data_IF_611781261231
#
_entry.id   IF_611781261231
#
_cell.length_a   1.000
_cell.length_b   1.000
_cell.length_c   1.000
_cell.angle_alpha   90.00
_cell.angle_beta   90.00
_cell.angle_gamma   90.00
#
_symmetry.space_group_name_H-M   'P 1'
#
loop_
_entity.id
_entity.type
_entity.pdbx_description
1 polymer ?
#
# COMPACT_ATOMS: atom_id res chain seq x y z
N UNK A 1 -37.35 17.69 31.73
CA UNK A 1 -36.76 17.08 30.79
C UNK A 1 -35.49 16.80 30.33
N UNK A 2 -34.49 16.72 30.76
CA UNK A 2 -33.15 16.40 31.00
C UNK A 2 -32.60 16.69 29.62
N UNK A 3 -31.30 17.59 29.65
CA UNK A 3 -30.74 18.26 28.52
C UNK A 3 -30.21 16.97 27.63
N UNK A 4 -30.34 16.71 26.27
CA UNK A 4 -29.39 16.48 25.37
C UNK A 4 -27.88 16.84 25.22
N UNK A 5 -27.43 16.50 26.06
CA UNK A 5 -25.68 16.89 26.07
C UNK A 5 -24.91 17.21 24.85
N UNK A 6 -24.95 18.11 23.50
CA UNK A 6 -24.93 17.73 22.55
C UNK A 6 -22.95 17.53 22.62
N UNK A 7 -22.50 16.28 22.67
CA UNK A 7 -21.28 15.84 22.59
C UNK A 7 -21.11 14.91 20.82
N UNK A 8 -22.13 15.45 19.87
CA UNK A 8 -22.02 14.93 18.75
C UNK A 8 -20.91 14.95 17.79
N UNK A 9 -20.29 16.07 17.69
CA UNK A 9 -18.85 16.50 16.85
C UNK A 9 -17.69 15.74 17.59
N UNK A 10 -17.47 15.28 18.35
CA UNK A 10 -16.04 14.63 19.04
C UNK A 10 -16.31 12.97 18.55
N UNK A 11 -17.44 12.59 19.14
CA UNK A 11 -18.10 11.43 18.63
C UNK A 11 -17.47 11.33 17.17
N UNK A 12 -18.16 11.54 16.50
CA UNK A 12 -18.02 11.75 14.89
C UNK A 12 -16.80 12.22 14.34
N UNK A 13 -15.70 13.15 14.74
CA UNK A 13 -14.72 12.95 14.26
C UNK A 13 -13.42 11.47 15.06
N UNK A 14 -13.74 11.48 16.25
CA UNK A 14 -13.01 9.97 16.74
C UNK A 14 -13.58 8.80 16.04
N UNK A 15 -15.03 8.76 15.35
CA UNK A 15 -15.16 7.69 14.72
C UNK A 15 -14.48 7.54 13.12
N UNK A 16 -14.25 8.98 12.29
CA UNK A 16 -13.78 9.28 11.22
C UNK A 16 -12.61 8.65 11.19
N UNK A 17 -11.83 9.34 12.34
CA UNK A 17 -10.03 8.71 12.53
C UNK A 17 -9.35 7.31 12.75
N UNK A 18 -10.78 6.70 13.69
CA UNK A 18 -10.62 5.46 13.86
C UNK A 18 -11.20 3.97 13.32
N UNK A 19 -12.06 4.77 11.81
CA UNK A 19 -12.24 4.40 10.71
C UNK A 19 -11.08 4.36 9.81
N UNK A 20 -10.34 5.67 9.38
CA UNK A 20 -9.70 6.12 8.45
C UNK A 20 -8.16 5.15 9.20
N UNK A 21 -7.95 5.16 10.27
CA UNK A 21 -6.79 4.45 10.74
C UNK A 21 -6.97 2.84 10.93
N UNK A 22 -8.31 2.28 10.83
CA UNK A 22 -8.29 0.86 10.12
C UNK A 22 -8.07 0.36 8.79
N UNK A 23 -8.62 1.29 8.27
CA UNK A 23 -8.33 1.08 6.59
C UNK A 23 -7.05 1.51 6.40
N UNK A 24 -6.34 2.44 6.58
CA UNK A 24 -4.86 2.34 6.61
C UNK A 24 -3.89 1.56 7.28
N UNK A 25 -3.93 0.50 7.96
CA UNK A 25 -3.49 -0.82 8.64
C UNK A 25 -4.04 -1.23 7.53
N UNK A 26 -5.41 -1.66 7.11
CA UNK A 26 -5.28 -2.56 6.05
C UNK A 26 -4.91 -2.66 4.46
N UNK A 27 -4.85 -1.50 4.47
CA UNK A 27 -4.18 -0.57 2.98
C UNK A 27 -2.97 -1.15 2.80
N UNK A 28 -1.82 -0.55 4.19
CA UNK A 28 -0.69 -0.15 4.05
C UNK A 28 0.10 -2.14 3.55
N UNK A 29 -0.40 -2.92 3.74
CA UNK A 29 0.53 -4.12 3.12
C UNK A 29 0.15 -4.26 1.53
N UNK A 30 -1.21 -4.06 0.70
CA UNK A 30 -1.22 -3.41 -0.48
C UNK A 30 -0.50 -2.84 -1.07
N UNK A 31 -0.77 -1.27 -0.44
CA UNK A 31 0.70 -0.36 -0.62
C UNK A 31 2.32 -1.12 -1.01
N UNK A 32 2.37 -1.59 0.10
CA UNK A 32 3.89 -2.63 0.08
C UNK A 32 3.98 -3.23 -1.01
N UNK A 33 3.06 -4.23 -1.60
CA UNK A 33 2.65 -5.15 -2.73
C UNK A 33 2.85 -4.36 -4.08
N UNK A 34 2.17 -3.26 -4.15
CA UNK A 34 2.21 -2.71 -5.45
C UNK A 34 3.31 -1.56 -5.43
N UNK A 35 4.44 -1.06 -4.39
CA UNK A 35 5.59 -0.51 -4.40
C UNK A 35 6.47 -1.50 -5.13
N UNK A 36 6.53 -2.80 -4.47
CA UNK A 36 7.36 -3.92 -4.76
C UNK A 36 7.34 -4.40 -6.40
N UNK A 37 5.99 -4.32 -6.72
CA UNK A 37 5.97 -4.47 -8.25
C UNK A 37 6.47 -3.40 -9.15
N UNK A 38 6.89 -2.17 -8.73
CA UNK A 38 7.56 -1.22 -9.19
C UNK A 38 8.95 -0.57 -9.31
N UNK A 39 9.45 -1.78 -8.18
CA UNK A 39 10.84 -1.19 -7.86
C UNK A 39 11.83 -2.47 -8.82
N UNK A 40 13.67 -2.78 -8.77
CA UNK A 40 13.69 -3.43 -8.74
C UNK A 40 13.80 -4.80 -8.36
N UNK A 41 14.30 -5.79 -8.61
CA UNK A 41 14.74 -7.14 -7.99
C UNK A 41 15.51 -6.98 -7.10
N UNK A 42 17.14 -6.17 -7.12
CA UNK A 42 17.77 -6.16 -6.75
C UNK A 42 17.18 -4.65 -5.31
N UNK A 43 16.31 -3.98 -5.35
CA UNK A 43 15.93 -3.42 -4.13
C UNK A 43 15.12 -4.16 -3.11
N UNK A 44 14.37 -5.19 -3.58
CA UNK A 44 13.74 -6.09 -3.03
C UNK A 44 14.57 -6.62 -2.08
N UNK A 45 15.51 -7.33 -2.39
CA UNK A 45 16.36 -8.26 -1.73
C UNK A 45 17.12 -7.66 -0.71
N UNK A 46 17.99 -6.35 -1.52
CA UNK A 46 18.66 -5.46 -0.55
C UNK A 46 17.41 -4.16 0.54
N UNK A 47 17.57 -4.75 1.98
CA UNK A 47 17.12 -3.73 2.60
C UNK A 47 18.25 -2.08 2.11
N UNK A 48 17.46 -1.03 2.51
CA UNK A 48 15.79 -1.06 2.99
C UNK A 48 14.80 -0.38 1.71
N UNK A 49 13.93 -1.61 2.05
CA UNK A 49 12.65 -1.89 1.22
C UNK A 49 12.19 -0.03 0.60
N UNK A 50 12.15 0.41 -0.71
CA UNK A 50 11.47 1.61 -0.90
C UNK A 50 9.46 1.88 -0.62
N UNK A 51 9.46 3.21 -0.03
CA UNK A 51 8.05 3.12 0.18
C UNK A 51 6.98 3.79 -0.76
N UNK A 52 7.71 4.53 -1.71
CA UNK A 52 7.62 5.01 -2.96
C UNK A 52 7.14 4.07 -4.24
N UNK A 53 6.39 4.07 -5.15
CA UNK A 53 6.38 3.20 -6.20
C UNK A 53 7.86 4.05 -6.90
N UNK A 54 8.74 2.65 -7.50
CA UNK A 54 10.01 2.71 -8.60
C UNK A 54 9.46 3.22 -10.10
N UNK A 55 10.29 3.52 -10.67
CA UNK A 55 10.58 4.01 -12.08
C UNK A 55 10.28 2.90 -13.33
N UNK A 56 10.23 1.61 -12.68
CA UNK A 56 10.12 -0.32 -13.36
C UNK A 56 9.30 -0.69 -13.40
N UNK A 57 7.63 0.18 -13.14
CA UNK A 57 6.08 -0.57 -13.74
C UNK A 57 6.49 -0.71 -14.75
N UNK A 58 6.84 -0.18 -16.01
CA UNK A 58 6.50 -0.87 -17.48
C UNK A 58 7.77 -2.14 -17.89
N UNK A 59 8.79 -1.89 -17.22
CA UNK A 59 10.19 -3.06 -17.78
C UNK A 59 9.96 -4.12 -17.25
N UNK A 60 9.26 -3.92 -15.95
CA UNK A 60 9.21 -5.40 -14.98
C UNK A 60 7.82 -6.40 -15.80
N UNK A 61 7.01 -5.35 -16.30
CA UNK A 61 5.59 -6.41 -16.81
C UNK A 61 6.17 -6.34 -18.04
N UNK A 62 7.38 -5.51 -18.72
CA UNK A 62 7.31 -6.24 -20.14
C UNK A 62 8.44 -7.34 -20.30
N UNK A 63 9.13 -7.34 -19.18
CA UNK A 63 9.83 -9.26 -19.16
C UNK A 63 8.94 -9.76 -18.56
N UNK A 64 8.35 -9.81 -17.34
CA UNK A 64 7.79 -10.98 -17.16
C UNK A 64 6.83 -11.64 -18.37
N UNK A 65 6.21 -10.75 -19.10
CA UNK A 65 5.19 -11.07 -20.02
C UNK A 65 5.66 -11.70 -21.32
N UNK A 66 6.94 -10.97 -21.71
CA UNK A 66 8.07 -11.18 -22.73
C UNK A 66 8.87 -12.37 -22.56
N UNK A 67 9.24 -11.98 -22.11
CA UNK A 67 10.72 -13.43 -21.25
C UNK A 67 10.26 -14.43 -21.01
N UNK A 68 9.13 -15.06 -21.14
CA UNK A 68 8.55 -16.55 -20.36
C UNK A 68 9.28 -17.62 -20.57
N UNK A 69 10.06 -17.77 -19.33
CA UNK A 69 10.59 -19.25 -18.85
C UNK A 69 11.15 -19.83 -20.43
N UNK A 70 12.15 -19.31 -21.47
CA UNK A 70 12.84 -19.62 -22.21
C UNK A 70 14.26 -19.73 -21.85
N UNK A 71 14.76 -19.92 -20.81
CA UNK A 71 15.96 -20.17 -20.07
C UNK A 71 16.27 -21.01 -19.13
N UNK A 72 15.73 -21.50 -18.71
CA UNK A 72 16.00 -22.79 -18.06
C UNK A 72 17.01 -24.03 -18.15
N UNK A 73 17.86 -24.08 -19.37
CA UNK A 73 18.70 -25.62 -19.55
C UNK A 73 20.09 -25.37 -19.05
#
# INVERSE_FOLDING_TARGET
>A
MSEMVENRGLNYWLTHVGLSFGVLVLFFPLWLAFVASTVTNSEVIHPPMPLWPGDQFFVNYGRALIEGDSGQT
#
